data_IF_530021718643
#
_entry.id   IF_530021718643
#
_cell.length_a   1.000
_cell.length_b   1.000
_cell.length_c   1.000
_cell.angle_alpha   90.00
_cell.angle_beta   90.00
_cell.angle_gamma   90.00
#
_symmetry.space_group_name_H-M   'P 1'
#
loop_
_entity.id
_entity.type
_entity.pdbx_description
1 polymer ?
#
# COMPACT_ATOMS: atom_id res chain seq x y z
N UNK A 1 27.79 1.77 -17.60
CA UNK A 1 27.39 2.93 -16.48
C UNK A 1 25.77 2.62 -16.62
N UNK A 2 25.24 1.39 -15.61
CA UNK A 2 23.77 1.15 -15.53
C UNK A 2 24.02 1.17 -13.82
N UNK A 3 23.46 2.53 -13.23
CA UNK A 3 23.87 2.81 -12.31
C UNK A 3 22.81 3.32 -11.51
N UNK A 4 21.88 4.09 -12.43
CA UNK A 4 20.82 5.05 -12.02
C UNK A 4 19.78 5.05 -12.11
N UNK A 5 19.01 3.79 -12.60
CA UNK A 5 17.66 3.64 -12.55
C UNK A 5 17.33 2.90 -11.41
N UNK A 6 17.80 1.84 -10.64
CA UNK A 6 17.27 1.15 -9.81
C UNK A 6 17.15 2.13 -8.23
N UNK A 7 17.58 3.45 -8.34
CA UNK A 7 17.69 4.16 -6.95
C UNK A 7 16.66 5.33 -6.63
N UNK A 8 15.67 4.91 -7.72
CA UNK A 8 14.73 6.18 -7.86
C UNK A 8 13.09 5.80 -7.47
N UNK A 9 12.90 4.30 -7.17
CA UNK A 9 12.05 3.92 -7.22
C UNK A 9 11.60 3.52 -5.87
N UNK A 10 12.67 3.42 -5.04
CA UNK A 10 12.88 2.97 -3.57
C UNK A 10 12.66 4.18 -2.60
N UNK A 11 12.60 5.32 -2.81
CA UNK A 11 12.53 6.57 -1.51
C UNK A 11 11.27 6.62 -1.24
N UNK A 12 9.93 6.65 -2.27
CA UNK A 12 9.14 6.84 -1.85
C UNK A 12 8.26 6.48 -1.04
N UNK A 13 8.26 4.87 -1.47
CA UNK A 13 7.86 3.92 -1.02
C UNK A 13 7.86 3.82 0.80
N UNK A 14 9.34 3.82 0.61
CA UNK A 14 9.82 3.34 2.24
C UNK A 14 9.18 5.02 2.63
N UNK A 15 9.67 5.84 2.40
CA UNK A 15 9.35 7.52 3.11
C UNK A 15 7.99 7.55 3.42
N UNK A 16 7.38 7.31 2.43
CA UNK A 16 5.68 7.81 2.97
C UNK A 16 4.89 6.44 3.74
N UNK A 17 5.14 5.20 4.08
CA UNK A 17 5.22 4.44 4.40
C UNK A 17 5.90 4.76 6.50
N UNK A 18 6.95 5.41 6.51
CA UNK A 18 7.96 5.39 7.86
C UNK A 18 7.22 5.67 8.90
N UNK A 19 6.29 7.34 8.05
CA UNK A 19 5.32 7.77 9.36
C UNK A 19 4.33 6.87 10.07
N UNK A 20 3.83 5.59 9.36
CA UNK A 20 2.94 5.03 9.91
C UNK A 20 3.38 3.65 10.58
N UNK A 21 4.86 3.63 10.62
CA UNK A 21 5.24 2.51 11.50
C UNK A 21 4.78 3.12 13.11
N UNK A 22 4.54 2.19 13.45
CA UNK A 22 3.86 2.33 15.05
C UNK A 22 2.68 2.64 15.17
N UNK A 23 1.50 3.17 13.87
CA UNK A 23 0.36 4.03 14.09
C UNK A 23 -0.64 3.04 13.77
N UNK A 24 -1.87 3.75 14.27
CA UNK A 24 -2.87 2.27 13.94
C UNK A 24 -4.04 3.11 13.17
N UNK A 25 -4.39 2.13 12.45
CA UNK A 25 -4.80 1.88 10.77
C UNK A 25 -6.53 2.34 11.55
N UNK A 26 -6.78 3.29 11.29
CA UNK A 26 -8.63 3.33 11.42
C UNK A 26 -9.49 3.47 10.32
N UNK A 27 -9.18 3.50 9.41
CA UNK A 27 -9.71 3.88 8.23
C UNK A 27 -9.16 3.05 7.12
N UNK A 28 -9.82 2.35 6.00
CA UNK A 28 -9.84 1.56 4.65
C UNK A 28 -10.54 2.24 3.77
N UNK A 29 -10.21 2.36 2.50
CA UNK A 29 -11.60 3.07 1.41
C UNK A 29 -10.60 2.39 0.28
N UNK A 30 -11.61 1.95 -0.50
CA UNK A 30 -11.15 1.18 -2.00
C UNK A 30 -12.05 2.42 -2.70
N UNK A 31 -11.13 2.70 -3.50
CA UNK A 31 -11.58 3.73 -4.77
C UNK A 31 -11.12 2.84 -6.55
N UNK A 32 -12.50 2.96 -6.93
CA UNK A 32 -12.23 2.61 -8.30
C UNK A 32 -12.26 4.10 -9.46
N UNK A 33 -11.25 4.03 -10.18
CA UNK A 33 -10.90 5.25 -11.07
C UNK A 33 -11.67 4.99 -12.15
N UNK A 34 -12.35 5.23 -13.54
CA UNK A 34 -12.31 4.88 -14.91
C UNK A 34 -11.24 4.92 -15.18
N UNK A 35 -11.11 3.73 -16.37
CA UNK A 35 -10.37 3.55 -16.86
C UNK A 35 -9.96 4.42 -18.17
N UNK A 36 -8.28 5.04 -17.75
CA UNK A 36 -8.22 6.16 -18.42
C UNK A 36 -7.78 5.26 -20.27
N UNK A 37 -7.77 6.11 -21.10
CA UNK A 37 -8.06 5.30 -22.56
C UNK A 37 -6.77 5.07 -22.71
N UNK A 38 -5.75 5.04 -22.33
CA UNK A 38 -4.41 4.57 -22.94
C UNK A 38 -3.75 3.88 -21.47
N UNK A 39 -3.79 3.09 -20.96
CA UNK A 39 -2.68 1.73 -20.38
C UNK A 39 -3.30 0.76 -19.73
N UNK A 40 -3.21 -0.65 -19.54
CA UNK A 40 -2.84 -1.55 -18.58
C UNK A 40 -4.30 -1.84 -18.04
N UNK A 41 -5.32 -1.09 -17.75
CA UNK A 41 -6.69 -1.87 -17.28
C UNK A 41 -7.32 -0.16 -16.25
N UNK A 42 -8.27 -0.63 -15.11
CA UNK A 42 -8.89 -0.17 -14.40
C UNK A 42 -7.45 0.65 -13.19
N UNK A 43 -7.71 2.00 -13.26
CA UNK A 43 -6.82 2.24 -11.88
C UNK A 43 -7.40 2.37 -10.38
N UNK A 44 -7.42 1.69 -9.81
CA UNK A 44 -7.70 1.41 -7.88
C UNK A 44 -6.33 2.28 -7.10
N UNK A 45 -7.24 2.46 -5.81
CA UNK A 45 -6.83 3.16 -5.22
C UNK A 45 -7.45 2.64 -4.04
N UNK A 46 -5.94 2.35 -2.60
CA UNK A 46 -6.20 1.88 -1.69
C UNK A 46 -6.19 3.46 -1.01
N UNK A 47 -7.02 3.51 -0.14
CA UNK A 47 -6.54 5.16 0.97
C UNK A 47 -6.48 4.36 2.55
N UNK A 48 -5.60 3.97 2.82
CA UNK A 48 -5.25 4.10 4.40
C UNK A 48 -4.89 4.72 5.23
N UNK A 49 -5.72 5.16 6.11
CA UNK A 49 -5.76 6.33 7.06
C UNK A 49 -5.32 5.71 8.66
N UNK A 50 -4.47 6.56 9.39
CA UNK A 50 -3.61 6.05 10.42
C UNK A 50 -3.51 7.27 11.87
N UNK A 51 -3.56 7.26 12.45
CA UNK A 51 -3.70 7.87 13.88
C UNK A 51 -2.24 8.37 13.85
N UNK A 52 -2.22 10.28 14.16
CA UNK A 52 -1.25 11.00 13.93
C UNK A 52 -0.98 11.11 15.56
N UNK A 53 -0.22 10.23 16.04
CA UNK A 53 0.32 10.60 17.41
C UNK A 53 1.36 11.38 17.51
N UNK A 54 2.39 12.08 16.49
CA UNK A 54 3.17 12.79 16.56
C UNK A 54 2.30 14.04 17.07
N UNK A 55 1.11 14.60 16.94
CA UNK A 55 0.87 15.69 17.47
C UNK A 55 0.00 15.99 18.80
N UNK A 56 -0.07 16.79 18.96
CA UNK A 56 -0.66 16.94 20.66
C UNK A 56 -2.38 16.68 20.38
N UNK A 57 -2.99 17.12 19.36
CA UNK A 57 -4.42 16.29 19.10
C UNK A 57 -5.05 14.75 18.79
N UNK A 58 -5.22 14.70 19.47
CA UNK A 58 -4.96 12.79 19.70
C UNK A 58 -6.73 12.54 18.91
N UNK A 59 -7.03 13.35 17.54
CA UNK A 59 -7.79 12.77 16.66
C UNK A 59 -7.17 13.52 15.61
N UNK A 60 -5.95 14.25 15.41
CA UNK A 60 -5.31 13.88 13.64
C UNK A 60 -5.26 12.61 12.97
N UNK A 61 -5.11 12.49 12.05
CA UNK A 61 -4.90 11.34 10.98
C UNK A 61 -4.19 11.64 9.95
N UNK A 62 -3.02 10.81 9.20
CA UNK A 62 -2.70 11.05 8.09
C UNK A 62 -3.21 10.10 7.48
N UNK A 63 -2.75 10.19 5.69
CA UNK A 63 -3.12 8.84 4.86
C UNK A 63 -2.09 8.89 3.78
N UNK A 64 -2.05 7.40 3.70
CA UNK A 64 -1.41 6.96 2.99
C UNK A 64 -2.78 6.24 1.33
N UNK A 65 -2.43 6.50 0.39
CA UNK A 65 -2.33 5.83 -0.65
C UNK A 65 -1.61 4.80 -1.94
N UNK A 66 -2.72 4.03 -2.20
CA UNK A 66 -1.85 2.56 -2.82
C UNK A 66 -2.38 3.02 -3.96
N UNK A 67 -1.77 2.89 -5.03
CA UNK A 67 -2.61 2.71 -6.46
C UNK A 67 -2.05 1.86 -7.25
N UNK A 68 -2.62 1.00 -8.35
CA UNK A 68 -2.41 0.32 -9.08
C UNK A 68 -3.69 0.31 -10.39
N UNK A 69 -2.59 -0.53 -11.11
CA UNK A 69 -3.59 -0.95 -12.29
C UNK A 69 -3.74 -2.47 -12.05
N UNK A 70 -5.19 -3.37 -12.33
CA UNK A 70 -5.31 -4.08 -11.96
C UNK A 70 -5.32 -4.64 -10.60
N UNK A 71 -5.13 -3.84 -9.52
CA UNK A 71 -5.12 -4.39 -8.62
C UNK A 71 -6.28 -5.65 -7.81
N UNK A 72 -5.07 -6.70 -7.06
CA UNK A 72 -5.69 -7.59 -6.29
C UNK A 72 -5.27 -6.87 -4.60
N UNK A 73 -6.70 -6.93 -3.68
CA UNK A 73 -6.34 -6.72 -2.62
C UNK A 73 -6.52 -7.51 -1.47
N UNK A 74 -5.99 -7.89 -0.82
CA UNK A 74 -6.34 -9.70 -0.03
C UNK A 74 -5.97 -9.01 1.56
N UNK A 75 -6.78 -8.96 2.38
CA UNK A 75 -6.00 -9.27 4.11
C UNK A 75 -6.16 -10.72 4.45
N UNK A 76 -5.33 -10.78 5.27
CA UNK A 76 -4.90 -12.15 5.93
C UNK A 76 -4.54 -12.19 7.04
N UNK A 77 -4.67 -13.40 7.93
CA UNK A 77 -4.25 -13.53 9.40
C UNK A 77 -2.64 -14.61 9.27
N UNK A 78 -2.07 -14.35 10.53
CA UNK A 78 -0.84 -15.33 10.80
C UNK A 78 -0.46 -16.59 10.18
N UNK A 79 -2.08 -17.17 9.59
CA UNK A 79 -2.17 -18.46 8.97
C UNK A 79 -2.05 -18.45 7.42
N UNK A 80 -2.32 -17.27 7.16
CA UNK A 80 -2.97 -16.81 5.85
C UNK A 80 -4.31 -16.91 5.38
N UNK A 81 -5.18 -16.94 6.29
CA UNK A 81 -6.45 -17.02 6.09
C UNK A 81 -7.02 -16.00 5.98
N UNK A 82 -7.75 -15.78 4.52
CA UNK A 82 -8.36 -14.58 3.99
C UNK A 82 -9.35 -14.13 5.27
N UNK A 83 -9.20 -12.15 5.44
CA UNK A 83 -9.90 -11.94 6.54
C UNK A 83 -10.54 -10.47 6.01
N UNK A 84 -11.62 -9.83 6.68
CA UNK A 84 -12.27 -8.65 6.27
C UNK A 84 -10.93 -7.80 6.91
N UNK A 85 -11.78 -6.63 6.32
CA UNK A 85 -10.91 -5.45 6.60
C UNK A 85 -10.83 -5.01 7.69
N UNK A 86 -12.12 -5.35 8.47
CA UNK A 86 -12.31 -4.80 9.89
C UNK A 86 -12.16 -5.55 10.58
N UNK A 87 -11.16 -6.90 10.67
CA UNK A 87 -9.95 -7.64 11.68
C UNK A 87 -8.42 -6.88 11.88
N UNK A 88 -8.52 -5.85 10.83
CA UNK A 88 -7.08 -4.99 10.46
C UNK A 88 -7.32 -3.74 11.68
N UNK A 89 -8.77 -2.99 11.27
CA UNK A 89 -9.41 -1.59 11.81
C UNK A 89 -8.80 -1.58 13.41
N UNK A 90 -8.03 -0.69 14.06
CA UNK A 90 -7.65 -0.24 15.15
C UNK A 90 -6.39 -0.88 15.72
N UNK A 91 -5.63 -1.45 14.70
CA UNK A 91 -4.57 -2.32 14.76
C UNK A 91 -2.97 -1.38 14.07
N UNK A 92 -1.85 -1.48 15.10
CA UNK A 92 -0.43 -0.57 14.69
C UNK A 92 -0.21 -1.42 13.33
N UNK A 93 0.30 -0.75 12.51
CA UNK A 93 1.32 -0.89 11.42
C UNK A 93 2.86 -1.46 12.11
N UNK A 94 3.03 -2.70 11.64
CA UNK A 94 4.57 -3.15 12.25
C UNK A 94 5.71 -2.68 11.26
N UNK A 95 5.44 -3.46 10.09
CA UNK A 95 6.44 -3.28 9.45
C UNK A 95 5.57 -3.58 7.89
N UNK A 96 6.41 -3.45 6.85
CA UNK A 96 5.91 -3.26 5.54
C UNK A 96 6.88 -3.65 4.63
N UNK A 97 6.98 -4.21 3.34
CA UNK A 97 8.00 -4.18 2.45
C UNK A 97 7.34 -4.68 1.21
N UNK A 98 8.39 -3.97 -0.22
CA UNK A 98 7.54 -4.86 -1.54
C UNK A 98 8.77 -6.00 -2.23
N UNK A 99 7.77 -6.60 -2.67
CA UNK A 99 8.37 -7.62 -3.91
C UNK A 99 7.90 -7.49 -5.31
N UNK A 100 9.23 -7.50 -5.99
CA UNK A 100 9.03 -7.16 -7.48
C UNK A 100 8.82 -9.11 -8.16
N UNK A 101 7.91 -8.90 -9.15
CA UNK A 101 7.61 -10.28 -9.66
C UNK A 101 8.35 -10.18 -11.36
N UNK A 102 9.08 -10.69 -10.91
CA UNK A 102 9.87 -10.30 -12.99
C UNK A 102 8.75 -11.63 -13.18
N UNK A 103 7.90 -11.21 -14.05
CA UNK A 103 7.30 -12.00 -14.88
C UNK A 103 7.94 -12.14 -15.94
N UNK A 104 8.24 -13.23 -16.71
CA UNK A 104 8.85 -13.91 -17.85
C UNK A 104 8.50 -13.59 -18.76
N UNK A 105 7.61 -12.76 -18.94
CA UNK A 105 7.09 -12.22 -20.57
C UNK A 105 7.35 -10.90 -20.33
N UNK A 106 7.97 -10.23 -21.69
CA UNK A 106 7.67 -9.15 -21.29
C UNK A 106 6.63 -7.80 -21.73
N UNK A 107 5.50 -8.48 -22.05
CA UNK A 107 4.38 -8.32 -22.63
C UNK A 107 3.56 -8.16 -21.34
N UNK A 108 3.55 -8.64 -20.19
CA UNK A 108 2.79 -8.34 -18.60
C UNK A 108 3.82 -7.15 -18.16
N UNK A 109 3.53 -5.87 -18.09
CA UNK A 109 4.57 -5.34 -17.11
C UNK A 109 4.79 -6.18 -15.86
N UNK A 110 6.05 -5.98 -15.20
CA UNK A 110 6.08 -6.33 -13.51
C UNK A 110 5.14 -6.64 -12.94
N UNK A 111 4.80 -7.68 -12.26
CA UNK A 111 3.93 -6.95 -10.95
C UNK A 111 4.41 -6.89 -9.72
N UNK A 112 4.25 -6.11 -9.00
CA UNK A 112 4.61 -5.72 -7.92
C UNK A 112 3.23 -6.02 -7.00
N UNK A 113 4.53 -6.50 -5.51
CA UNK A 113 3.46 -6.85 -4.43
C UNK A 113 3.99 -5.55 -2.89
N UNK A 114 3.32 -4.95 -2.39
CA UNK A 114 3.33 -4.50 -1.24
C UNK A 114 2.44 -5.28 -0.30
N UNK A 115 3.13 -5.69 1.04
CA UNK A 115 3.28 -6.02 2.20
C UNK A 115 3.12 -5.09 3.41
N UNK A 116 1.71 -4.77 4.03
CA UNK A 116 1.88 -4.79 5.17
C UNK A 116 1.96 -5.22 6.34
N UNK A 117 2.33 -5.16 7.43
CA UNK A 117 2.39 -5.96 8.62
C UNK A 117 1.89 -5.81 9.83
N UNK A 118 0.90 -6.21 10.42
CA UNK A 118 0.17 -5.11 11.74
C UNK A 118 0.19 -6.56 13.02
N UNK A 119 -0.54 -5.53 14.29
CA UNK A 119 -0.51 -6.47 15.27
C UNK A 119 -1.17 -8.02 15.16
N UNK A 120 -0.78 -8.76 16.15
CA UNK A 120 -1.19 -10.24 15.97
C UNK A 120 -1.12 -10.69 14.47
N UNK A 121 -0.47 -10.39 13.75
CA UNK A 121 0.26 -11.00 12.70
C UNK A 121 -0.38 -10.94 11.15
N UNK A 122 -1.57 -9.96 11.22
CA UNK A 122 -2.36 -9.66 10.15
C UNK A 122 -1.84 -9.03 9.48
N UNK A 123 -1.89 -9.35 8.00
CA UNK A 123 -1.52 -8.86 6.77
C UNK A 123 -2.48 -7.63 5.61
N UNK A 124 -1.98 -6.93 5.20
CA UNK A 124 -2.47 -6.21 3.96
C UNK A 124 -1.20 -6.71 3.11
N UNK A 125 -1.98 -7.54 1.91
CA UNK A 125 -1.15 -7.96 0.20
C UNK A 125 -1.90 -7.20 -0.75
N UNK A 126 -0.91 -6.33 -1.23
CA UNK A 126 -1.56 -5.01 -2.54
C UNK A 126 -0.91 -5.82 -3.70
N UNK A 127 -1.25 -6.68 -4.75
CA UNK A 127 -0.73 -6.69 -6.03
C UNK A 127 -1.11 -5.74 -6.96
N UNK A 128 -0.23 -5.52 -7.86
CA UNK A 128 -0.91 -4.91 -8.55
C UNK A 128 -0.14 -4.55 -10.07
N UNK A 129 0.04 -3.77 -11.38
CA UNK A 129 0.66 -3.35 -12.27
C UNK A 129 1.39 -2.37 -11.85
N UNK A 130 2.46 -1.07 -12.14
CA UNK A 130 2.14 0.23 -11.97
C UNK A 130 2.27 0.47 -10.12
N UNK A 131 2.10 -0.06 -9.45
CA UNK A 131 2.51 -0.34 -7.86
C UNK A 131 3.15 1.23 -7.53
N UNK A 132 2.08 2.18 -7.03
CA UNK A 132 2.80 3.08 -6.61
C UNK A 132 2.24 3.57 -5.02
N UNK A 133 3.14 3.65 -4.02
CA UNK A 133 2.87 4.76 -2.80
C UNK A 133 2.96 5.83 -2.50
N UNK A 134 1.67 6.68 -2.25
CA UNK A 134 1.72 8.01 -1.53
C UNK A 134 1.15 8.41 -0.73
N UNK A 135 1.79 9.21 0.07
CA UNK A 135 1.23 10.37 1.13
C UNK A 135 0.71 11.03 0.79
N UNK A 136 -0.69 10.81 1.19
CA UNK A 136 -1.69 11.80 0.86
C UNK A 136 -1.63 12.91 2.06
N UNK A 137 -0.96 13.79 1.48
CA UNK A 137 -1.31 15.55 2.46
C UNK A 137 -3.18 16.12 2.39
N UNK A 138 -3.67 16.50 2.99
CA UNK A 138 -4.77 16.49 3.04
C UNK A 138 -4.37 18.44 2.69
N UNK A 139 -4.93 18.73 1.67
CA UNK A 139 -5.01 19.70 1.59
C UNK A 139 -5.82 20.61 2.40
#
# INVERSE_FOLDING_TARGET
>A
MIEEIEERIDDNFHRDLWKSRGEKLVKCEKIFHKPAIDETGPSEQIILTFEDTDQIDIENTYKVSIIANNMEFGVCDSFNNPMGIESIIGKRLLDYGEVHFDTFNEDTGAVQRATLIFEEDYEINVDGYNLLIEKHTAE
#
